data_IF_436359009616
#
_entry.id   IF_436359009616
#
_cell.length_a   1.000
_cell.length_b   1.000
_cell.length_c   1.000
_cell.angle_alpha   90.00
_cell.angle_beta   90.00
_cell.angle_gamma   90.00
#
_symmetry.space_group_name_H-M   'P 1'
#
loop_
_entity.id
_entity.type
_entity.pdbx_description
1 polymer ?
#
# COMPACT_ATOMS: atom_id res chain seq x y z
N UNK A 1 -29.98 15.34 17.77
CA UNK A 1 -29.07 15.57 16.96
C UNK A 1 -28.06 14.67 17.44
N UNK A 2 -28.24 13.00 16.84
CA UNK A 2 -27.65 11.86 16.82
C UNK A 2 -26.13 11.95 16.08
N UNK A 3 -25.31 12.44 15.57
CA UNK A 3 -23.98 12.21 14.89
C UNK A 3 -24.20 10.40 14.96
N UNK A 4 -24.47 10.00 13.79
CA UNK A 4 -24.15 8.44 13.76
C UNK A 4 -22.61 8.50 13.37
N UNK A 5 -21.83 7.76 14.24
CA UNK A 5 -20.38 7.29 13.83
C UNK A 5 -20.35 6.67 12.73
N UNK A 6 -19.45 7.18 11.96
CA UNK A 6 -19.08 6.56 10.74
C UNK A 6 -19.13 4.99 10.67
N UNK A 7 -19.56 4.53 10.10
CA UNK A 7 -19.30 2.49 10.08
C UNK A 7 -17.92 2.44 10.40
N UNK A 8 -16.43 3.46 9.65
CA UNK A 8 -15.33 3.61 9.76
C UNK A 8 -14.92 3.94 10.97
N UNK A 9 -15.68 4.51 12.01
CA UNK A 9 -15.49 4.74 13.08
C UNK A 9 -14.76 3.91 14.46
N UNK A 10 -15.65 2.46 13.56
CA UNK A 10 -15.55 1.39 14.48
C UNK A 10 -14.23 0.87 13.93
N UNK A 11 -13.52 0.60 12.69
CA UNK A 11 -12.41 0.65 12.43
C UNK A 11 -11.03 0.99 12.51
N UNK A 12 -11.30 2.37 13.81
CA UNK A 12 -10.28 2.73 14.87
C UNK A 12 -9.90 2.14 15.62
N UNK A 13 -10.62 1.19 15.99
CA UNK A 13 -9.62 -0.49 17.01
C UNK A 13 -9.11 -1.17 16.17
N UNK A 14 -9.29 -1.70 15.38
CA UNK A 14 -8.29 -2.44 14.16
C UNK A 14 -7.03 -1.54 13.93
N UNK A 15 -7.21 -0.20 13.56
CA UNK A 15 -6.52 0.62 13.10
C UNK A 15 -5.19 1.11 14.47
N UNK A 16 -6.00 1.53 15.40
CA UNK A 16 -5.34 1.61 16.67
C UNK A 16 -4.57 0.53 17.34
N UNK A 17 -5.10 -0.79 17.02
CA UNK A 17 -4.48 -2.09 17.43
C UNK A 17 -2.81 -2.57 16.22
N UNK A 18 -2.84 -2.03 15.09
CA UNK A 18 -2.34 -1.80 14.13
C UNK A 18 -1.33 -0.53 14.40
N UNK A 19 -1.59 0.29 14.81
CA UNK A 19 -0.68 1.83 14.78
C UNK A 19 -0.28 1.25 16.03
N UNK A 20 -0.28 0.72 17.06
CA UNK A 20 0.15 -0.11 18.90
C UNK A 20 1.02 -0.58 18.50
N UNK A 21 1.44 -1.35 17.28
CA UNK A 21 1.96 -2.33 16.33
C UNK A 21 3.47 -1.95 15.64
N UNK A 22 3.05 -0.22 15.36
CA UNK A 22 3.73 0.32 14.67
C UNK A 22 4.81 1.16 15.41
N UNK A 23 5.94 0.95 15.94
CA UNK A 23 7.36 1.56 16.86
C UNK A 23 7.21 2.97 16.17
N UNK A 24 6.62 3.84 14.80
CA UNK A 24 7.12 4.99 14.42
C UNK A 24 5.50 5.94 14.22
N UNK A 25 6.37 7.26 14.28
CA UNK A 25 5.29 8.13 14.56
C UNK A 25 3.89 8.17 13.22
N UNK A 26 2.69 8.57 13.62
CA UNK A 26 1.97 7.91 12.49
C UNK A 26 2.53 9.31 11.13
N UNK A 27 2.58 8.00 9.75
CA UNK A 27 2.47 9.00 8.99
C UNK A 27 1.68 9.87 8.84
N UNK A 28 1.54 11.14 7.71
CA UNK A 28 1.08 12.44 7.62
C UNK A 28 0.90 12.80 5.93
N UNK A 29 0.15 13.01 5.15
CA UNK A 29 0.57 14.02 3.67
C UNK A 29 1.73 14.53 3.92
N UNK A 30 1.98 15.26 4.77
CA UNK A 30 2.93 16.59 4.91
C UNK A 30 3.81 16.01 4.80
N UNK A 31 4.34 14.34 5.15
CA UNK A 31 5.63 14.07 5.23
C UNK A 31 6.40 13.69 4.06
N UNK A 32 5.34 13.65 3.05
CA UNK A 32 5.62 13.71 1.56
C UNK A 32 5.97 14.68 0.38
N UNK A 33 7.50 14.66 -0.01
CA UNK A 33 6.99 15.82 -1.09
C UNK A 33 6.90 14.76 -2.28
N UNK A 34 6.67 15.53 -3.77
CA UNK A 34 6.59 15.07 -4.73
C UNK A 34 6.16 13.75 -5.26
N UNK A 35 4.93 14.08 -6.40
CA UNK A 35 4.11 12.43 -6.41
C UNK A 35 4.44 12.26 -7.80
N UNK A 36 4.66 11.35 -7.74
CA UNK A 36 4.36 10.83 -9.51
C UNK A 36 3.46 9.26 -9.47
N UNK A 37 2.59 9.61 -10.45
CA UNK A 37 1.59 8.49 -10.57
C UNK A 37 2.10 7.11 -11.17
N UNK A 38 2.67 6.01 -10.68
CA UNK A 38 2.89 5.08 -11.21
C UNK A 38 1.43 3.82 -11.33
N UNK A 39 0.84 4.10 -10.75
CA UNK A 39 -0.31 2.83 -11.30
C UNK A 39 -1.54 3.26 -10.85
N UNK A 40 -2.37 2.74 -11.73
CA UNK A 40 -4.25 2.94 -11.09
C UNK A 40 -4.60 1.65 -10.77
N UNK A 41 -5.00 1.42 -9.79
CA UNK A 41 -5.86 0.13 -9.08
C UNK A 41 -7.42 0.02 -8.94
N UNK A 42 -8.09 -0.82 -9.04
CA UNK A 42 -9.68 -0.75 -8.98
C UNK A 42 -10.05 0.18 -7.98
N UNK A 43 -9.34 0.29 -6.93
CA UNK A 43 -10.00 0.81 -5.57
C UNK A 43 -9.18 2.81 -5.47
N UNK A 44 -8.16 2.63 -6.38
CA UNK A 44 -7.58 4.11 -6.58
C UNK A 44 -6.17 4.05 -7.22
N UNK A 45 -5.40 4.87 -6.89
CA UNK A 45 -4.10 5.38 -7.21
C UNK A 45 -2.93 4.72 -6.46
N UNK A 46 -1.60 5.04 -7.06
CA UNK A 46 -1.00 4.75 -7.00
C UNK A 46 0.41 5.32 -7.16
N UNK A 47 1.17 6.21 -5.75
CA UNK A 47 1.82 6.79 -6.49
C UNK A 47 3.35 6.96 -5.32
N UNK A 48 4.01 7.01 -6.00
CA UNK A 48 5.77 7.09 -5.79
C UNK A 48 5.72 8.66 -5.11
N UNK A 49 5.83 8.59 -3.81
CA UNK A 49 6.42 9.62 -3.41
C UNK A 49 7.88 9.99 -2.86
N UNK A 50 8.30 11.47 -2.33
CA UNK A 50 9.98 11.42 -1.50
C UNK A 50 9.37 11.55 -0.19
N UNK A 51 9.81 10.30 1.02
CA UNK A 51 9.59 10.75 2.42
C UNK A 51 10.53 11.94 2.46
N UNK A 52 9.86 12.73 3.72
CA UNK A 52 10.80 13.76 4.11
C UNK A 52 11.93 13.26 5.20
N UNK A 53 11.41 12.08 6.15
CA UNK A 53 11.68 11.72 6.80
C UNK A 53 13.20 10.71 6.59
N UNK A 54 12.69 9.78 5.73
CA UNK A 54 13.53 9.16 5.00
C UNK A 54 14.72 9.03 4.16
N UNK A 55 14.25 10.53 3.48
CA UNK A 55 15.08 10.89 2.18
C UNK A 55 14.80 10.03 0.90
N UNK A 56 14.07 9.20 0.77
CA UNK A 56 13.92 7.73 -0.39
C UNK A 56 12.43 7.70 -0.81
N UNK A 57 12.59 7.16 -1.93
CA UNK A 57 11.20 7.15 -2.87
C UNK A 57 10.18 5.86 -1.55
N UNK A 58 8.86 6.13 -1.57
CA UNK A 58 8.23 4.89 -0.49
C UNK A 58 7.20 4.88 -2.24
N UNK A 59 6.50 3.99 -2.10
CA UNK A 59 4.87 3.83 -2.91
C UNK A 59 3.75 4.25 -1.94
N UNK A 60 2.67 5.07 -2.26
CA UNK A 60 1.52 5.16 -1.78
C UNK A 60 0.37 4.89 -2.02
N UNK A 61 -0.60 3.76 -1.78
CA UNK A 61 -1.56 3.68 -2.51
C UNK A 61 -2.95 4.08 -1.69
N UNK A 62 -3.93 5.20 -2.68
CA UNK A 62 -4.61 5.92 -2.26
C UNK A 62 -5.85 5.02 -2.17
N UNK A 63 -6.32 5.00 -1.30
CA UNK A 63 -7.70 3.68 -1.68
C UNK A 63 -8.89 5.02 -1.18
N UNK A 64 -10.25 4.98 -1.75
CA UNK A 64 -11.43 5.44 -1.43
C UNK A 64 -11.94 4.96 -0.59
N UNK A 65 -12.56 5.41 0.59
CA UNK A 65 -13.85 4.61 1.09
C UNK A 65 -14.87 4.22 0.85
N UNK A 66 -15.54 5.58 0.15
CA UNK A 66 -16.80 4.91 -0.55
C UNK A 66 -16.86 3.78 -1.40
N UNK A 67 -16.13 3.97 -2.75
CA UNK A 67 -15.52 2.69 -3.48
C UNK A 67 -15.30 1.27 -2.63
N UNK A 68 -14.44 1.39 -1.35
CA UNK A 68 -14.57 0.10 -0.76
C UNK A 68 -15.75 -0.54 -0.10
N UNK A 69 -16.49 0.56 0.38
CA UNK A 69 -17.97 0.55 0.79
C UNK A 69 -18.95 -0.03 0.01
N UNK A 70 -18.68 0.49 -1.04
CA UNK A 70 -19.97 -0.02 -2.19
C UNK A 70 -19.43 -1.21 -2.94
N UNK A 71 -18.22 -1.64 -2.89
CA UNK A 71 -18.41 -3.03 -3.37
C UNK A 71 -18.62 -4.02 -2.64
N UNK A 72 -18.65 -3.79 -0.70
CA UNK A 72 -18.39 -4.72 -0.09
C UNK A 72 -16.88 -5.34 0.64
N UNK A 73 -15.85 -4.40 -0.08
CA UNK A 73 -14.51 -5.07 0.06
C UNK A 73 -13.36 -4.79 1.63
N UNK A 74 -14.63 -4.03 2.10
CA UNK A 74 -13.79 -3.52 3.31
C UNK A 74 -12.85 -4.55 4.54
N UNK A 75 -13.24 -5.63 4.76
CA UNK A 75 -12.72 -6.87 5.03
C UNK A 75 -11.47 -7.32 4.24
N UNK A 76 -11.83 -7.60 2.80
CA UNK A 76 -10.51 -7.48 2.51
C UNK A 76 -9.40 -6.49 2.31
N UNK A 77 -9.72 -5.21 2.66
CA UNK A 77 -8.80 -4.26 2.68
C UNK A 77 -7.85 -4.22 4.01
N UNK A 78 -8.80 -4.33 5.15
CA UNK A 78 -8.03 -4.78 6.43
C UNK A 78 -7.20 -5.82 6.74
N UNK A 79 -7.66 -7.38 5.64
CA UNK A 79 -6.87 -8.10 6.08
C UNK A 79 -5.31 -8.31 5.06
N UNK A 80 -6.03 -7.69 3.68
CA UNK A 80 -4.28 -6.93 3.04
C UNK A 80 -3.43 -6.21 3.97
N UNK A 81 -4.09 -5.08 4.68
CA UNK A 81 -3.17 -4.33 5.56
C UNK A 81 -2.46 -5.08 6.41
N UNK A 82 -3.42 -5.96 7.60
CA UNK A 82 -2.65 -6.70 8.86
C UNK A 82 -1.87 -8.04 8.20
N UNK A 83 -2.01 -9.04 7.26
CA UNK A 83 -1.50 -9.70 6.67
C UNK A 83 -0.02 -8.75 6.39
N UNK A 84 0.10 -7.80 5.27
CA UNK A 84 1.49 -7.37 4.82
C UNK A 84 2.62 -6.67 5.89
N UNK A 85 1.46 -6.42 7.03
CA UNK A 85 2.25 -5.45 8.17
C UNK A 85 3.02 -6.41 8.59
N UNK A 86 2.51 -8.21 8.88
CA UNK A 86 3.31 -9.41 9.49
C UNK A 86 4.62 -9.76 8.56
N UNK A 87 4.53 -9.12 7.11
CA UNK A 87 5.46 -10.28 6.51
C UNK A 87 6.61 -9.40 6.13
N UNK A 88 8.02 -9.90 7.06
CA UNK A 88 8.99 -9.16 6.64
C UNK A 88 10.18 -10.39 5.83
N UNK A 89 10.06 -10.41 4.62
CA UNK A 89 11.01 -10.50 3.44
C UNK A 89 11.53 -10.13 2.46
N UNK A 90 12.78 -10.67 2.31
CA UNK A 90 13.59 -10.04 1.23
C UNK A 90 12.94 -9.38 -0.11
N UNK A 91 11.72 -11.01 -0.39
CA UNK A 91 11.34 -10.71 -1.65
C UNK A 91 9.81 -10.57 -1.32
N UNK A 92 8.95 -9.85 -0.37
CA UNK A 92 7.84 -9.40 -0.64
C UNK A 92 8.03 -7.99 -0.21
N UNK A 93 7.31 -7.12 -0.98
CA UNK A 93 6.86 -5.66 -0.64
C UNK A 93 7.02 -5.13 0.81
N UNK A 94 7.91 -4.38 1.41
CA UNK A 94 7.50 -4.03 2.94
C UNK A 94 6.59 -3.04 3.12
N UNK A 95 5.49 -3.35 4.08
CA UNK A 95 4.15 -2.56 4.43
C UNK A 95 5.25 -1.49 5.61
N UNK A 96 5.39 -0.13 5.24
CA UNK A 96 5.73 0.91 6.20
C UNK A 96 4.79 1.53 6.99
N UNK A 97 3.87 1.45 6.40
CA UNK A 97 2.58 2.27 7.53
C UNK A 97 1.59 3.00 6.51
N UNK A 98 0.64 2.78 7.20
CA UNK A 98 -0.62 3.68 6.61
C UNK A 98 -1.43 4.42 7.65
N UNK A 99 -2.23 5.52 7.02
CA UNK A 99 -3.01 6.47 7.55
C UNK A 99 -4.41 6.45 6.91
N UNK A 100 -5.23 7.12 7.64
CA UNK A 100 -6.15 7.48 6.83
C UNK A 100 -7.07 8.59 7.08
N UNK A 101 -7.76 9.61 6.46
CA UNK A 101 -8.34 10.54 6.48
C UNK A 101 -9.95 10.49 6.46
N UNK A 102 -10.89 11.06 5.90
CA UNK A 102 -12.78 11.25 6.40
C UNK A 102 -13.03 10.30 4.91
N UNK A 103 -12.21 10.62 4.06
CA UNK A 103 -12.22 9.84 2.75
C UNK A 103 -11.44 8.19 2.27
N UNK A 104 -10.26 8.69 2.50
CA UNK A 104 -9.55 7.73 1.59
C UNK A 104 -8.41 7.23 3.04
N UNK A 105 -8.54 5.81 2.40
CA UNK A 105 -7.10 5.32 3.21
C UNK A 105 -5.37 5.15 2.35
N UNK A 106 -4.61 5.66 3.20
CA UNK A 106 -3.36 5.86 2.72
C UNK A 106 -2.43 4.54 3.10
N UNK A 107 -2.07 3.80 2.31
CA UNK A 107 -0.92 2.75 2.44
C UNK A 107 0.14 2.95 1.99
N UNK A 108 1.16 3.06 2.57
CA UNK A 108 3.04 2.59 2.36
C UNK A 108 3.86 2.00 2.01
N UNK A 109 3.97 1.74 1.29
CA UNK A 109 5.05 0.95 1.17
C UNK A 109 6.30 1.25 0.28
N UNK A 110 7.28 0.30 0.61
CA UNK A 110 8.87 0.71 -0.09
C UNK A 110 8.17 1.13 -1.70
N UNK A 111 9.22 1.50 -2.62
CA UNK A 111 8.72 1.98 -3.67
C UNK A 111 9.70 0.70 -4.60
N UNK A 112 8.96 0.12 -5.36
CA UNK A 112 9.81 -1.23 -6.51
C UNK A 112 10.23 -0.11 -7.34
N UNK A 113 11.30 0.22 -7.93
CA UNK A 113 11.93 1.01 -8.44
C UNK A 113 11.81 0.51 -10.45
N UNK A 114 12.01 -0.90 -10.15
CA UNK A 114 12.23 -1.60 -11.24
C UNK A 114 10.84 -1.75 -12.54
N UNK A 115 9.82 -1.06 -11.24
CA UNK A 115 8.55 -1.48 -11.66
C UNK A 115 7.94 -2.52 -11.54
N UNK A 116 6.67 -3.31 -12.32
CA UNK A 116 5.86 -4.30 -12.67
C UNK A 116 6.55 -5.65 -13.64
N UNK A 117 6.28 -7.13 -13.05
CA UNK A 117 6.45 -7.83 -13.54
C UNK A 117 5.91 -8.27 -15.03
N UNK A 118 4.54 -8.05 -14.89
CA UNK A 118 3.86 -7.73 -16.18
C UNK A 118 3.80 -6.76 -17.29
N UNK A 119 4.63 -5.13 -16.94
CA UNK A 119 5.02 -4.52 -17.50
C UNK A 119 6.27 -4.79 -18.17
N UNK A 120 7.36 -5.49 -17.55
CA UNK A 120 8.77 -6.23 -17.87
C UNK A 120 8.07 -7.32 -19.00
N UNK A 121 7.52 -8.27 -18.82
CA UNK A 121 6.89 -8.94 -19.67
C UNK A 121 6.68 -8.75 -21.04
N UNK A 122 5.18 -7.48 -20.61
CA UNK A 122 4.81 -7.18 -22.26
C UNK A 122 5.62 -6.57 -22.88
N UNK A 123 6.58 -5.72 -22.36
CA UNK A 123 7.81 -5.10 -22.87
C UNK A 123 8.31 -6.23 -23.75
N UNK A 124 8.81 -7.48 -23.17
CA UNK A 124 9.96 -8.05 -23.64
C UNK A 124 9.22 -9.77 -24.63
N UNK A 125 7.72 -9.75 -24.65
CA UNK A 125 6.90 -10.67 -25.32
C UNK A 125 6.62 -11.86 -24.53
N UNK A 126 8.17 -12.32 -23.75
CA UNK A 126 8.55 -13.59 -23.35
C UNK A 126 9.70 -13.34 -22.30
N UNK A 127 9.91 -14.20 -21.33
CA UNK A 127 11.29 -14.30 -20.59
C UNK A 127 11.83 -15.52 -20.87
N UNK A 128 12.80 -15.61 -20.96
CA UNK A 128 13.76 -17.20 -21.10
C UNK A 128 13.63 -17.74 -19.85
N UNK A 129 13.51 -19.06 -20.16
CA UNK A 129 13.52 -20.11 -18.96
C UNK A 129 14.24 -19.60 -17.81
N UNK A 130 15.41 -19.45 -18.13
CA UNK A 130 16.62 -19.28 -16.47
C UNK A 130 16.41 -17.82 -16.44
N UNK A 131 15.74 -17.23 -16.91
CA UNK A 131 14.91 -15.64 -15.94
C UNK A 131 13.58 -16.07 -15.29
N UNK A 132 12.76 -16.86 -15.93
CA UNK A 132 11.82 -17.18 -15.14
C UNK A 132 11.86 -17.64 -14.06
N UNK A 133 12.87 -18.84 -14.15
CA UNK A 133 13.46 -19.88 -13.19
C UNK A 133 13.96 -19.51 -12.07
N UNK A 134 14.73 -17.69 -11.71
CA UNK A 134 14.63 -17.04 -10.94
C UNK A 134 13.73 -16.12 -10.20
N UNK A 135 12.56 -15.95 -11.09
CA UNK A 135 11.34 -15.30 -10.41
C UNK A 135 10.42 -16.55 -9.64
N UNK A 136 10.73 -17.51 -10.11
CA UNK A 136 9.80 -18.50 -8.72
C UNK A 136 10.96 -19.07 -7.94
N UNK A 137 12.03 -19.14 -7.80
CA UNK A 137 12.55 -19.75 -6.94
C UNK A 137 12.56 -18.81 -6.06
N UNK A 138 12.62 -17.28 -6.71
CA UNK A 138 12.76 -15.63 -5.82
C UNK A 138 14.48 -15.61 -5.30
N UNK A 139 15.67 -16.33 -6.34
CA UNK A 139 16.72 -15.95 -6.51
C UNK A 139 16.87 -14.99 -7.42
N UNK A 140 16.54 -13.30 -6.74
CA UNK A 140 16.75 -12.46 -7.08
C UNK A 140 18.03 -11.71 -7.18
#
# INVERSE_FOLDING_TARGET
MMFARSCWDYDEECFRKLAAMVRRPMWKLDDFDLAYSIGKGRFGSVFAVRSKEEKCFVAIKILFKRTIDENGMREQVKSEIEIQYHLLHPNILRLKGYFHDEQRVFIITEYAKSGSLDVRIRKKGKIQEFEAARFVTMDL
#
